data_IF_285400592828
#
_entry.id   IF_285400592828
#
_cell.length_a   1.000
_cell.length_b   1.000
_cell.length_c   1.000
_cell.angle_alpha   90.00
_cell.angle_beta   90.00
_cell.angle_gamma   90.00
#
_symmetry.space_group_name_H-M   'P 1'
#
loop_
_entity.id
_entity.type
_entity.pdbx_description
1 polymer ?
#
# COMPACT_ATOMS: atom_id res chain seq x y z
N UNK A 1 -3.28 -10.13 6.90
CA UNK A 1 -3.82 -8.60 5.79
C UNK A 1 -4.55 -9.26 4.72
N UNK A 2 -5.54 -8.45 4.42
CA UNK A 2 -6.60 -8.86 3.65
C UNK A 2 -5.69 -8.09 2.22
N UNK A 3 -5.89 -8.99 1.11
CA UNK A 3 -5.47 -8.56 0.00
C UNK A 3 -7.15 -8.27 -0.85
N UNK A 4 -7.40 -7.28 -1.47
CA UNK A 4 -8.28 -7.07 -2.37
C UNK A 4 -7.92 -7.28 -3.52
N UNK A 5 -8.29 -8.27 -4.49
CA UNK A 5 -8.38 -8.85 -5.79
C UNK A 5 -9.61 -8.07 -6.61
N UNK A 6 -8.93 -7.96 -8.07
CA UNK A 6 -9.97 -7.66 -9.29
C UNK A 6 -10.84 -9.38 -9.05
N UNK A 7 -12.04 -9.52 -9.42
CA UNK A 7 -12.88 -10.68 -9.67
C UNK A 7 -12.20 -10.81 -10.60
N UNK A 8 -12.34 -12.55 -11.02
CA UNK A 8 -11.91 -13.00 -12.57
C UNK A 8 -12.94 -12.77 -13.65
N UNK A 9 -14.28 -12.07 -13.32
CA UNK A 9 -15.28 -11.54 -14.15
C UNK A 9 -14.61 -10.17 -14.98
N UNK A 10 -13.73 -9.26 -14.01
CA UNK A 10 -13.30 -7.94 -14.40
C UNK A 10 -11.85 -8.39 -15.00
N UNK A 11 -11.32 -9.01 -14.47
CA UNK A 11 -10.06 -9.71 -15.04
C UNK A 11 -9.95 -10.55 -16.27
N UNK A 12 -11.21 -11.08 -16.49
CA UNK A 12 -11.47 -11.41 -18.46
C UNK A 12 -12.10 -10.59 -19.10
N UNK A 13 -12.22 -9.02 -18.70
CA UNK A 13 -12.30 -7.78 -19.54
C UNK A 13 -10.98 -6.62 -19.34
N UNK A 14 -10.02 -7.48 -19.61
CA UNK A 14 -8.66 -6.91 -19.58
C UNK A 14 -8.57 -6.10 -18.37
N UNK A 15 -9.26 -5.91 -16.77
CA UNK A 15 -8.75 -5.39 -16.02
C UNK A 15 -7.95 -5.80 -15.19
N UNK A 16 -6.35 -5.79 -15.49
CA UNK A 16 -5.37 -6.37 -14.25
C UNK A 16 -5.39 -5.52 -13.45
N UNK A 17 -5.41 -5.61 -11.94
CA UNK A 17 -5.16 -5.14 -10.75
C UNK A 17 -3.69 -4.84 -10.97
N UNK A 18 -3.02 -3.80 -10.98
CA UNK A 18 -1.61 -3.33 -10.90
C UNK A 18 -1.95 -2.64 -9.58
N UNK A 19 -2.64 -2.45 -8.94
CA UNK A 19 -3.00 -1.56 -7.86
C UNK A 19 -3.58 -2.52 -6.53
N UNK A 20 -3.17 -2.77 -4.96
CA UNK A 20 -3.63 -3.76 -4.29
C UNK A 20 -3.40 -2.80 -2.71
N UNK A 21 -5.05 -2.99 -2.40
CA UNK A 21 -4.36 -2.52 -0.63
C UNK A 21 -4.02 -3.43 0.25
N UNK A 22 -3.15 -3.18 1.13
CA UNK A 22 -2.59 -3.86 2.43
C UNK A 22 -3.13 -3.70 3.55
N UNK A 23 -3.89 -4.47 4.60
CA UNK A 23 -4.87 -3.89 5.80
C UNK A 23 -3.20 -5.05 6.77
N UNK A 24 -2.52 -3.98 7.37
CA UNK A 24 -1.91 -4.30 8.07
C UNK A 24 -1.93 -4.75 9.63
N UNK A 25 -1.41 -5.83 10.38
CA UNK A 25 -2.37 -5.94 11.87
C UNK A 25 -1.99 -4.83 12.63
N UNK A 26 -3.24 -4.39 13.24
CA UNK A 26 -2.89 -3.04 14.02
C UNK A 26 -2.61 -3.87 15.96
N UNK A 27 -1.94 -2.88 16.17
CA UNK A 27 -2.18 -2.80 18.04
C UNK A 27 -2.57 -1.70 18.56
N UNK A 28 -3.52 -1.90 19.74
CA UNK A 28 -3.89 -0.75 20.81
C UNK A 28 -4.68 -1.48 21.34
N UNK A 29 -4.57 -0.46 22.74
CA UNK A 29 -6.18 -0.78 23.39
C UNK A 29 -7.55 0.03 23.39
N UNK A 30 -7.21 1.34 22.47
CA UNK A 30 -8.53 2.28 21.75
C UNK A 30 -8.15 2.22 20.87
N UNK A 31 -9.05 3.02 19.92
CA UNK A 31 -9.29 3.27 18.55
C UNK A 31 -8.36 3.88 18.03
N UNK A 32 -7.83 5.20 19.25
CA UNK A 32 -6.64 6.02 18.74
C UNK A 32 -5.63 5.49 18.52
N UNK A 33 -5.54 4.41 19.79
CA UNK A 33 -4.08 3.79 19.97
C UNK A 33 -3.74 2.72 18.45
N UNK A 34 -5.32 2.10 17.76
CA UNK A 34 -5.20 1.24 16.66
C UNK A 34 -4.84 1.91 15.48
N UNK A 35 -5.43 3.22 15.16
CA UNK A 35 -5.38 4.23 14.84
C UNK A 35 -3.50 4.53 14.39
N UNK A 36 -3.21 5.43 15.26
CA UNK A 36 -2.10 5.62 15.86
C UNK A 36 -0.87 4.66 15.35
N UNK A 37 -1.20 3.48 16.13
CA UNK A 37 -0.62 2.30 15.38
C UNK A 37 -0.32 1.61 13.73
N UNK A 38 -1.91 1.49 13.35
CA UNK A 38 -1.66 1.59 11.88
C UNK A 38 -1.07 2.23 10.85
N UNK A 39 -1.27 3.71 11.51
CA UNK A 39 -0.66 4.44 10.53
C UNK A 39 0.90 4.63 10.95
N UNK A 40 1.37 4.66 11.94
CA UNK A 40 2.85 4.46 12.31
C UNK A 40 3.58 3.14 11.47
N UNK A 41 2.72 1.57 11.32
CA UNK A 41 3.13 0.60 10.93
C UNK A 41 3.37 0.86 9.23
N UNK A 42 2.44 1.32 8.75
CA UNK A 42 2.00 1.99 7.40
C UNK A 42 2.85 2.95 6.83
N UNK A 43 3.48 3.63 7.52
CA UNK A 43 4.60 4.55 7.11
C UNK A 43 5.94 4.19 6.90
N UNK A 44 6.03 3.00 8.22
CA UNK A 44 7.49 1.92 8.27
C UNK A 44 7.48 1.48 7.30
N UNK A 45 6.16 0.64 6.76
CA UNK A 45 6.36 -0.13 5.54
C UNK A 45 6.84 0.56 4.40
N UNK A 46 6.40 1.82 3.77
CA UNK A 46 6.14 2.33 2.41
C UNK A 46 7.85 2.94 2.48
N UNK A 47 8.27 3.67 3.88
CA UNK A 47 9.71 4.34 4.17
C UNK A 47 10.70 2.97 3.50
N UNK A 48 10.47 1.54 4.09
CA UNK A 48 11.42 0.19 3.85
C UNK A 48 11.14 0.00 2.48
N UNK A 49 10.16 0.25 1.92
CA UNK A 49 10.38 -0.59 0.38
C UNK A 49 11.27 0.63 -0.63
N UNK A 50 10.67 1.98 0.05
CA UNK A 50 11.42 3.21 -1.45
C UNK A 50 12.74 3.29 -1.11
N UNK A 51 13.95 2.90 0.70
CA UNK A 51 14.77 2.63 1.13
C UNK A 51 15.38 1.70 0.66
N UNK A 52 15.16 0.27 0.29
CA UNK A 52 16.02 -0.85 -0.41
C UNK A 52 15.74 -0.82 -1.87
N UNK A 53 14.27 -0.44 -1.97
CA UNK A 53 14.20 -0.17 -3.67
C UNK A 53 14.00 0.68 -4.13
N UNK A 54 15.32 2.01 -4.04
CA UNK A 54 14.82 3.34 -4.69
C UNK A 54 14.48 3.82 -6.09
N UNK A 55 14.50 3.01 -6.66
CA UNK A 55 14.52 3.05 -8.17
C UNK A 55 13.40 2.45 -8.98
N UNK A 56 12.82 1.44 -8.27
CA UNK A 56 11.38 1.01 -8.28
C UNK A 56 10.28 1.29 -7.09
N UNK A 57 10.71 1.81 -5.94
CA UNK A 57 9.79 1.87 -5.11
C UNK A 57 9.66 3.68 -4.85
N UNK A 58 8.29 4.53 -5.15
CA UNK A 58 8.10 5.98 -4.67
C UNK A 58 6.98 6.37 -3.75
N UNK A 59 7.26 6.83 -3.18
CA UNK A 59 6.20 7.59 -2.08
C UNK A 59 5.51 8.32 -3.06
N UNK A 60 3.66 8.15 -3.53
CA UNK A 60 2.80 8.73 -4.39
C UNK A 60 1.52 9.19 -4.06
N UNK A 61 1.22 10.17 -4.24
CA UNK A 61 -0.21 10.73 -3.96
C UNK A 61 -1.02 10.44 -5.41
N UNK A 62 -0.68 10.22 -6.13
CA UNK A 62 -0.96 10.14 -7.70
C UNK A 62 -1.18 8.69 -8.51
N UNK A 63 -1.80 8.08 -8.91
CA UNK A 63 -1.76 6.86 -9.76
C UNK A 63 -1.38 7.34 -10.97
N UNK A 64 0.20 7.70 -11.37
CA UNK A 64 0.68 7.68 -12.47
C UNK A 64 2.14 6.37 -12.32
N UNK A 65 1.52 5.49 -13.51
CA UNK A 65 2.43 4.29 -13.63
C UNK A 65 3.20 4.71 -14.89
N UNK A 66 4.54 5.22 -14.49
CA UNK A 66 5.71 4.88 -15.43
C UNK A 66 6.46 3.68 -15.22
N UNK A 67 6.77 3.70 -14.08
CA UNK A 67 7.86 2.04 -13.74
C UNK A 67 7.46 2.13 -12.53
N UNK A 68 7.82 1.01 -11.68
CA UNK A 68 8.20 0.28 -10.27
C UNK A 68 6.84 0.12 -9.74
N UNK A 69 7.21 0.60 -8.09
CA UNK A 69 5.95 0.69 -7.24
C UNK A 69 5.70 1.91 -6.60
N UNK A 70 4.48 1.95 -6.80
CA UNK A 70 3.63 3.32 -6.21
C UNK A 70 2.97 3.42 -4.92
N UNK A 71 4.07 3.84 -3.94
CA UNK A 71 2.82 3.56 -2.59
C UNK A 71 2.15 4.54 -2.17
N UNK A 72 0.86 4.72 -1.71
CA UNK A 72 0.06 5.55 -1.09
C UNK A 72 -0.71 5.58 0.59
N UNK A 73 -0.61 6.95 1.18
CA UNK A 73 -1.44 6.63 1.90
C UNK A 73 -1.23 8.17 2.92
N UNK A 74 -2.48 9.00 3.39
CA UNK A 74 -3.92 7.73 3.02
C UNK A 74 -4.59 7.90 1.21
N UNK A 75 -5.05 6.60 1.52
CA UNK A 75 -6.13 6.57 0.05
C UNK A 75 -6.68 8.06 -0.05
N UNK A 76 -6.40 9.31 -0.87
CA UNK A 76 -7.46 10.55 -0.49
C UNK A 76 -8.14 10.25 -1.58
N UNK A 77 -9.63 10.18 -1.33
CA UNK A 77 -10.65 10.72 -2.42
C UNK A 77 -10.09 11.62 -2.96
N UNK A 78 -10.61 12.30 -3.82
CA UNK A 78 -11.06 13.54 -4.38
C UNK A 78 -12.09 14.32 -4.35
N UNK A 79 -12.80 13.58 -3.41
CA UNK A 79 -14.31 14.49 -3.10
C UNK A 79 -14.05 15.37 -1.62
N UNK A 80 -13.35 16.19 -2.10
CA UNK A 80 -13.78 17.26 -0.38
C UNK A 80 -14.32 17.70 0.33
N UNK A 81 -15.20 16.28 1.08
CA UNK A 81 -16.08 15.71 2.03
C UNK A 81 -15.70 14.97 3.17
N UNK A 82 -14.22 14.45 2.73
CA UNK A 82 -13.76 13.52 3.97
C UNK A 82 -12.97 14.35 4.96
N UNK A 83 -13.47 13.92 5.90
CA UNK A 83 -12.53 14.45 7.56
C UNK A 83 -11.36 13.95 7.65
N UNK A 84 -10.54 14.00 8.19
CA UNK A 84 -9.02 13.60 8.61
C UNK A 84 -9.35 12.01 9.35
N UNK A 85 -9.87 12.00 10.18
CA UNK A 85 -10.27 11.11 11.15
C UNK A 85 -11.45 9.88 9.96
N UNK A 86 -11.94 10.38 8.72
CA UNK A 86 -13.14 9.44 8.03
C UNK A 86 -11.95 8.87 6.67
N UNK A 87 -10.54 8.86 6.88
CA UNK A 87 -9.69 8.63 5.49
C UNK A 87 -9.40 6.94 6.18
N UNK A 88 -9.36 6.24 5.16
CA UNK A 88 -9.27 5.29 5.11
C UNK A 88 -7.28 4.78 5.15
N UNK A 89 -6.78 5.17 6.19
CA UNK A 89 -5.21 4.90 6.44
C UNK A 89 -4.83 3.12 6.07
N UNK A 90 -4.93 2.75 4.87
CA UNK A 90 -4.53 1.70 4.00
C UNK A 90 -3.65 1.67 3.59
N UNK A 91 -2.32 0.98 3.12
CA UNK A 91 -1.47 1.49 2.16
C UNK A 91 -1.75 0.92 1.29
N UNK A 92 -1.89 1.48 -0.01
CA UNK A 92 -1.81 1.13 -1.21
C UNK A 92 -0.92 0.77 -2.24
N UNK A 93 -0.62 0.00 -2.55
CA UNK A 93 0.48 -0.18 -3.75
C UNK A 93 0.16 -0.79 -4.71
N UNK A 94 0.43 0.28 -5.86
CA UNK A 94 0.72 0.14 -7.32
C UNK A 94 1.49 -0.60 -8.42
N UNK A 95 1.45 -1.58 -8.29
CA UNK A 95 2.99 -2.51 -9.09
C UNK A 95 2.62 -2.76 -10.75
N UNK A 96 3.98 -1.69 -11.85
CA UNK A 96 4.35 -2.39 -12.89
C UNK A 96 4.34 -3.58 -13.14
N UNK A 97 4.34 -3.92 -14.43
CA UNK A 97 4.89 -4.93 -14.63
C UNK A 97 5.57 -5.47 -15.49
N UNK A 98 6.91 -4.11 -15.10
CA UNK A 98 8.26 -4.57 -15.93
C UNK A 98 8.70 -4.02 -14.26
N UNK A 99 9.35 -5.48 -13.21
CA UNK A 99 9.80 -4.84 -11.99
C UNK A 99 10.56 -5.89 -11.37
N UNK A 100 11.68 -6.19 -10.33
CA UNK A 100 12.06 -6.89 -9.72
C UNK A 100 11.17 -7.40 -8.89
N UNK A 101 10.00 -8.46 -9.13
CA UNK A 101 9.35 -9.21 -7.71
C UNK A 101 9.80 -10.04 -7.00
N UNK A 102 11.09 -10.60 -7.77
CA UNK A 102 11.88 -11.30 -6.40
C UNK A 102 12.51 -10.29 -5.30
N UNK A 103 12.99 -9.19 -5.65
CA UNK A 103 13.61 -8.24 -4.47
C UNK A 103 12.72 -7.52 -4.11
N UNK A 104 11.70 -7.22 -4.38
CA UNK A 104 10.40 -6.23 -3.68
C UNK A 104 9.67 -7.51 -2.61
N UNK A 105 9.29 -9.06 -3.29
CA UNK A 105 8.94 -9.80 -2.10
C UNK A 105 10.46 -10.18 -1.06
N UNK A 106 11.36 -10.37 -0.93
CA UNK A 106 12.43 -10.20 -0.19
C UNK A 106 12.63 -8.96 0.88
N UNK A 107 12.17 -7.83 0.39
CA UNK A 107 12.06 -6.42 1.20
C UNK A 107 10.46 -6.90 2.11
N UNK A 108 9.71 -7.18 1.52
CA UNK A 108 8.48 -7.36 2.09
C UNK A 108 8.31 -8.55 3.30
N UNK A 109 9.20 -9.24 2.69
CA UNK A 109 9.19 -10.37 3.75
C UNK A 109 10.14 -10.28 5.19
N UNK A 110 11.11 -9.87 4.53
CA UNK A 110 11.77 -8.99 5.97
C UNK A 110 11.07 -8.11 6.48
N UNK A 111 10.21 -7.26 6.50
CA UNK A 111 9.34 -6.55 7.18
C UNK A 111 8.31 -7.40 8.05
N UNK A 112 7.41 -8.50 7.47
CA UNK A 112 6.86 -9.19 8.18
C UNK A 112 7.36 -10.23 9.06
N UNK A 113 8.75 -10.63 8.74
CA UNK A 113 9.10 -11.25 9.79
C UNK A 113 8.92 -10.04 11.48
N UNK A 114 9.04 -8.97 11.02
CA UNK A 114 9.57 -7.85 12.17
C UNK A 114 8.50 -7.15 12.83
N UNK A 115 7.34 -8.09 12.43
CA UNK A 115 6.16 -7.58 13.17
C UNK A 115 5.40 -8.03 13.46
#
# INVERSE_FOLDING_TARGET
AKINFVSEDLANQGFTPSVFSLDLPTQGNTAEEKEAHKRALNLKLIHLMITEIPNESKFCVSYGQLSGCYWTIPATSTQGTTKEGDKDYIVRVSMSPSLDLEHHKQVFSKFAERI
#
